data_IF_153502206437
#
_entry.id   IF_153502206437
#
_cell.length_a   1.000
_cell.length_b   1.000
_cell.length_c   1.000
_cell.angle_alpha   90.00
_cell.angle_beta   90.00
_cell.angle_gamma   90.00
#
_symmetry.space_group_name_H-M   'P 1'
#
loop_
_entity.id
_entity.type
_entity.pdbx_description
1 polymer ?
#
# COMPACT_ATOMS: atom_id res chain seq x y z
N UNK A 1 -5.65 18.05 27.18
CA UNK A 1 -6.08 17.03 26.47
C UNK A 1 -4.36 16.86 25.73
N UNK A 2 -3.94 15.37 25.70
CA UNK A 2 -3.23 14.97 24.36
C UNK A 2 -3.34 14.83 23.58
N UNK A 3 -3.04 15.50 22.64
CA UNK A 3 -3.14 15.02 21.13
C UNK A 3 -3.04 13.42 20.89
N UNK A 4 -3.92 12.46 20.52
CA UNK A 4 -3.34 10.92 20.20
C UNK A 4 -2.24 11.56 18.49
N UNK A 5 -1.12 10.82 18.90
CA UNK A 5 -0.30 10.73 17.71
C UNK A 5 -0.68 9.93 16.54
N UNK A 6 -1.27 10.67 15.14
CA UNK A 6 -1.96 9.89 14.07
C UNK A 6 -0.94 8.60 13.78
N UNK A 7 -1.14 7.33 13.20
CA UNK A 7 -0.33 6.49 12.97
C UNK A 7 -0.48 6.05 11.27
N UNK A 8 0.53 5.99 10.80
CA UNK A 8 0.54 5.60 9.53
C UNK A 8 0.39 3.67 9.98
N UNK A 9 0.06 2.69 7.95
CA UNK A 9 -0.39 1.82 8.50
C UNK A 9 1.03 0.69 9.03
N UNK A 10 2.18 1.53 8.69
CA UNK A 10 3.20 0.30 9.42
C UNK A 10 2.83 0.21 10.59
N UNK A 11 3.01 1.77 11.82
CA UNK A 11 2.89 1.53 12.86
C UNK A 11 1.22 1.34 13.88
N UNK A 12 0.64 0.92 12.77
CA UNK A 12 -1.02 0.20 12.95
C UNK A 12 -0.44 -1.05 13.63
N UNK A 13 -1.83 -1.10 14.78
CA UNK A 13 -1.74 -2.66 15.66
C UNK A 13 -1.74 -4.00 14.54
N UNK A 14 -1.58 -4.99 15.03
CA UNK A 14 -1.28 -5.95 14.14
C UNK A 14 -2.64 -6.97 12.76
N UNK A 15 -3.56 -6.52 13.82
CA UNK A 15 -5.43 -6.94 13.46
C UNK A 15 -5.59 -6.13 12.37
N UNK A 16 -5.18 -4.81 12.54
CA UNK A 16 -5.42 -3.82 11.47
C UNK A 16 -4.86 -4.16 10.27
N UNK A 17 -3.49 -4.34 10.44
CA UNK A 17 -2.73 -4.61 9.11
C UNK A 17 -3.16 -6.13 8.60
N UNK A 18 -3.50 -6.93 9.02
CA UNK A 18 -4.23 -8.37 9.09
C UNK A 18 -5.44 -8.55 8.36
N UNK A 19 -6.42 -7.20 8.62
CA UNK A 19 -7.07 -7.50 7.98
C UNK A 19 -7.19 -6.41 6.59
N UNK A 20 -6.46 -5.30 6.43
CA UNK A 20 -5.51 -4.64 5.15
C UNK A 20 -5.12 -5.57 4.34
N UNK A 21 -4.36 -6.75 4.95
CA UNK A 21 -3.68 -7.57 3.84
C UNK A 21 -4.86 -8.48 3.13
N UNK A 22 -5.75 -9.15 4.09
CA UNK A 22 -6.38 -9.99 3.53
C UNK A 22 -7.69 -9.35 2.64
N UNK A 23 -8.03 -7.82 2.29
CA UNK A 23 -8.91 -7.44 1.73
C UNK A 23 -7.87 -7.31 0.55
N UNK A 24 -6.87 -6.85 0.66
CA UNK A 24 -5.81 -7.09 -0.74
C UNK A 24 -5.66 -8.49 -1.23
N UNK A 25 -5.41 -9.48 -0.75
CA UNK A 25 -5.62 -11.00 -1.06
C UNK A 25 -6.93 -11.28 -1.64
N UNK A 26 -7.99 -10.79 -1.21
CA UNK A 26 -9.54 -11.01 -1.97
C UNK A 26 -9.35 -10.81 -3.42
N UNK A 27 -8.99 -9.12 -3.71
CA UNK A 27 -8.51 -8.58 -4.65
C UNK A 27 -7.16 -9.18 -5.60
N UNK A 28 -6.03 -10.17 -5.31
CA UNK A 28 -5.42 -10.96 -5.75
C UNK A 28 -5.95 -11.97 -6.12
N UNK A 29 -6.72 -13.05 -5.78
CA UNK A 29 -7.49 -14.03 -5.59
C UNK A 29 -9.29 -13.90 -6.41
N UNK A 30 -9.39 -12.61 -7.32
CA UNK A 30 -10.65 -12.55 -7.44
C UNK A 30 -10.90 -13.11 -8.68
N UNK A 31 -9.61 -13.43 -9.43
CA UNK A 31 -9.77 -13.72 -10.84
C UNK A 31 -9.31 -15.65 -10.95
N UNK A 32 -8.91 -16.15 -9.88
CA UNK A 32 -8.63 -17.52 -9.68
C UNK A 32 -7.00 -17.59 -8.57
N UNK A 33 -6.11 -18.68 -8.89
CA UNK A 33 -4.95 -18.36 -8.41
C UNK A 33 -4.21 -17.57 -8.11
N UNK A 34 -3.61 -16.23 -7.41
CA UNK A 34 -2.89 -15.62 -7.06
C UNK A 34 -1.56 -15.74 -7.89
N UNK A 35 -1.37 -14.76 -8.95
CA UNK A 35 -0.44 -15.06 -9.54
C UNK A 35 1.43 -14.28 -8.88
N UNK A 36 2.59 -14.97 -9.78
CA UNK A 36 4.03 -14.53 -9.46
C UNK A 36 3.94 -13.24 -9.61
N UNK A 37 3.12 -12.23 -10.10
CA UNK A 37 3.21 -10.77 -10.15
C UNK A 37 2.58 -10.26 -9.34
N UNK A 38 1.47 -10.18 -8.27
CA UNK A 38 0.63 -10.32 -7.45
C UNK A 38 1.35 -9.87 -6.49
N UNK A 39 1.91 -11.30 -6.61
CA UNK A 39 2.62 -11.88 -4.96
C UNK A 39 3.88 -11.00 -4.82
N UNK A 40 4.16 -10.24 -5.56
CA UNK A 40 5.28 -9.53 -5.98
C UNK A 40 5.06 -8.07 -5.04
N UNK A 41 3.91 -7.23 -5.62
CA UNK A 41 3.26 -6.69 -5.16
C UNK A 41 3.27 -6.36 -4.07
N UNK A 42 2.33 -7.59 -3.48
CA UNK A 42 1.52 -8.18 -2.13
C UNK A 42 2.63 -8.11 -1.08
N UNK A 43 4.41 -8.68 -1.64
CA UNK A 43 5.45 -9.06 -0.40
C UNK A 43 5.74 -7.50 -0.38
N UNK A 44 5.93 -6.71 -1.55
CA UNK A 44 6.51 -5.55 -1.57
C UNK A 44 5.52 -4.75 -0.54
N UNK A 45 4.23 -4.61 -0.71
CA UNK A 45 3.61 -3.71 0.71
C UNK A 45 3.47 -4.47 1.85
N UNK A 46 3.39 -5.48 1.77
CA UNK A 46 3.73 -5.91 3.01
C UNK A 46 5.48 -5.68 3.62
N UNK A 47 6.68 -5.60 3.16
CA UNK A 47 7.71 -5.26 3.60
C UNK A 47 7.51 -3.40 3.56
N UNK A 48 6.85 -2.49 3.03
CA UNK A 48 6.55 -1.18 3.15
C UNK A 48 6.03 -0.83 4.64
N UNK A 49 4.96 -1.95 4.75
CA UNK A 49 3.73 -1.85 5.86
C UNK A 49 4.51 -2.59 7.60
N UNK A 50 6.36 -3.30 7.21
CA UNK A 50 6.44 -3.56 8.19
C UNK A 50 6.02 -4.85 8.75
N UNK A 51 5.18 -5.91 8.09
CA UNK A 51 4.39 -6.89 8.69
C UNK A 51 5.19 -8.06 8.90
N UNK A 52 5.12 -8.87 10.57
CA UNK A 52 6.05 -9.86 11.02
C UNK A 52 5.95 -11.15 10.21
N UNK A 53 6.77 -11.69 10.63
CA UNK A 53 6.94 -12.93 9.61
C UNK A 53 5.57 -14.08 9.90
N UNK A 54 5.26 -14.00 11.55
CA UNK A 54 4.14 -14.49 11.97
C UNK A 54 2.75 -13.79 11.15
N UNK A 55 2.30 -13.14 10.76
CA UNK A 55 1.48 -12.13 10.33
C UNK A 55 1.28 -12.48 8.92
N UNK A 56 2.95 -12.78 7.80
CA UNK A 56 2.77 -12.80 6.72
C UNK A 56 2.63 -14.34 6.31
N UNK A 57 3.29 -15.45 7.53
CA UNK A 57 2.72 -16.80 7.20
C UNK A 57 0.68 -16.96 7.60
N UNK A 58 0.59 -16.29 8.51
CA UNK A 58 -1.26 -16.73 8.46
C UNK A 58 -2.05 -15.62 7.58
N UNK A 59 -1.23 -14.84 6.73
CA UNK A 59 -2.08 -14.33 5.36
C UNK A 59 -1.49 -14.90 4.32
N UNK A 60 -0.69 -15.95 4.28
CA UNK A 60 -0.53 -17.38 2.90
C UNK A 60 -1.13 -17.96 3.15
N UNK A 61 -1.39 -18.78 4.02
CA UNK A 61 -2.70 -19.70 5.26
C UNK A 61 -3.64 -19.11 4.65
N UNK A 62 -4.26 -18.09 4.63
CA UNK A 62 -5.51 -17.52 5.05
C UNK A 62 -5.75 -17.84 2.99
N UNK A 63 -5.00 -17.11 2.16
CA UNK A 63 -4.96 -17.15 0.59
C UNK A 63 -5.96 -18.68 -0.11
N UNK A 64 -5.75 -19.59 0.80
CA UNK A 64 -6.05 -21.18 0.28
C UNK A 64 -7.65 -21.07 0.59
N UNK A 65 -8.49 -20.52 0.75
CA UNK A 65 -9.46 -20.44 0.83
C UNK A 65 -10.57 -19.01 0.34
N UNK A 66 -11.63 -19.76 -0.53
CA UNK A 66 -12.81 -18.86 -1.37
C UNK A 66 -13.29 -18.53 -0.25
N UNK A 67 -12.95 -16.51 0.15
CA UNK A 67 -13.76 -15.90 1.47
C UNK A 67 -14.30 -14.98 0.57
N UNK A 68 -14.47 -14.18 -0.61
CA UNK A 68 -15.36 -13.19 -1.03
C UNK A 68 -16.47 -12.75 0.04
N UNK A 69 -17.18 -13.41 0.92
CA UNK A 69 -18.14 -13.31 1.64
C UNK A 69 -18.00 -12.49 2.38
N UNK A 70 -16.53 -12.27 3.37
CA UNK A 70 -15.97 -11.72 4.23
C UNK A 70 -15.43 -10.35 4.15
N UNK A 71 -15.84 -9.86 3.10
CA UNK A 71 -14.89 -8.68 2.12
C UNK A 71 -15.78 -7.56 3.26
N UNK A 72 -17.45 -7.42 3.49
CA UNK A 72 -17.84 -6.54 4.39
C UNK A 72 -17.60 -6.10 5.95
N UNK A 73 -17.16 -7.45 6.37
CA UNK A 73 -16.85 -7.71 7.77
C UNK A 73 -15.60 -6.85 7.83
N UNK A 74 -14.46 -7.62 7.07
CA UNK A 74 -12.91 -6.95 6.75
C UNK A 74 -13.34 -5.31 6.41
N UNK A 75 -14.23 -4.94 6.12
CA UNK A 75 -13.99 -3.43 5.63
C UNK A 75 -15.05 -2.50 6.84
N UNK A 76 -15.52 -3.26 7.49
CA UNK A 76 -15.91 -2.33 8.89
C UNK A 76 -15.16 -2.80 9.84
N UNK A 77 -14.47 -3.87 10.06
CA UNK A 77 -13.61 -4.09 10.92
C UNK A 77 -11.78 -3.46 11.01
N UNK A 78 -11.78 -3.10 9.85
CA UNK A 78 -10.57 -2.51 9.09
C UNK A 78 -10.60 -1.06 9.84
N UNK A 79 -11.86 -0.27 10.44
CA UNK A 79 -12.00 0.67 11.28
C UNK A 79 -12.31 0.64 12.63
N UNK A 80 -12.26 -0.18 12.89
CA UNK A 80 -11.66 -0.42 14.74
C UNK A 80 -10.75 -0.35 15.15
N UNK A 81 -11.08 0.79 16.32
CA UNK A 81 -9.90 1.95 17.33
C UNK A 81 -9.14 2.74 16.56
N UNK A 82 -9.53 2.93 14.85
CA UNK A 82 -9.01 3.58 14.49
C UNK A 82 -9.85 5.46 14.49
N UNK A 83 -9.14 6.88 14.74
CA UNK A 83 -9.37 8.03 14.47
C UNK A 83 -9.18 7.88 13.05
N UNK A 84 -10.95 9.60 12.67
CA UNK A 84 -10.82 9.88 11.61
C UNK A 84 -9.68 10.03 10.47
N UNK A 85 -9.11 10.32 10.79
CA UNK A 85 -7.34 10.73 10.46
C UNK A 85 -7.13 9.22 9.98
N UNK A 86 -6.96 8.29 10.77
CA UNK A 86 -6.14 6.65 10.43
C UNK A 86 -7.16 5.69 9.48
N UNK A 87 -8.23 6.52 9.55
CA UNK A 87 -9.68 5.99 8.58
C UNK A 87 -9.40 6.67 7.32
N UNK A 88 -9.01 8.17 7.07
CA UNK A 88 -9.16 8.60 5.97
C UNK A 88 -7.62 8.00 4.97
N UNK A 89 -6.74 8.10 6.05
CA UNK A 89 -5.38 7.63 5.55
C UNK A 89 -5.82 5.83 4.68
N UNK A 90 -5.77 5.18 5.78
CA UNK A 90 -6.65 3.48 5.42
C UNK A 90 -7.14 3.34 3.84
N UNK A 91 -8.40 4.43 3.73
CA UNK A 91 -9.45 4.43 2.65
C UNK A 91 -8.49 4.58 1.24
N UNK A 92 -6.99 5.73 1.30
CA UNK A 92 -7.12 6.07 -0.15
C UNK A 92 -5.70 5.23 0.06
N UNK A 93 -4.90 4.69 0.82
CA UNK A 93 -3.65 3.92 1.12
C UNK A 93 -4.30 2.16 0.15
N UNK A 94 -5.09 2.14 1.14
CA UNK A 94 -6.07 0.36 0.73
C UNK A 94 -6.60 0.87 -1.21
N UNK A 95 -6.93 1.81 -1.27
CA UNK A 95 -7.81 2.22 -2.69
C UNK A 95 -6.72 1.81 -3.69
N UNK A 96 -5.28 2.54 -3.24
CA UNK A 96 -3.73 2.86 -3.99
C UNK A 96 -3.23 1.70 -4.09
N UNK A 97 -3.29 0.91 -2.94
CA UNK A 97 -3.02 -0.35 -3.17
C UNK A 97 -3.18 -1.93 -3.88
N UNK A 98 -4.85 -1.36 -4.08
CA UNK A 98 -5.91 -2.36 -4.84
C UNK A 98 -5.44 -1.67 -6.26
N UNK A 99 -5.24 -0.71 -6.75
CA UNK A 99 -4.54 -0.39 -7.97
C UNK A 99 -3.62 -1.07 -8.51
N UNK A 100 -2.32 -1.15 -7.24
CA UNK A 100 -1.29 -1.68 -7.69
C UNK A 100 -1.50 -3.21 -7.78
N UNK A 101 -2.08 -4.25 -7.06
CA UNK A 101 -2.43 -5.22 -7.38
C UNK A 101 -2.99 -5.99 -8.30
N UNK A 102 -3.98 -4.85 -8.88
CA UNK A 102 -4.89 -5.17 -10.43
C UNK A 102 -4.45 -4.92 -11.34
N UNK A 103 -3.21 -4.22 -11.07
CA UNK A 103 -2.19 -3.97 -12.09
C UNK A 103 -1.02 -4.42 -12.08
N UNK A 104 -0.28 -5.55 -11.55
CA UNK A 104 0.05 -6.29 -11.11
C UNK A 104 0.95 -6.92 -12.50
N UNK A 105 0.36 -7.52 -12.97
CA UNK A 105 0.33 -8.33 -14.78
C UNK A 105 0.06 -7.68 -16.06
N UNK A 106 -0.60 -6.44 -15.67
CA UNK A 106 -1.01 -5.24 -16.71
C UNK A 106 -2.40 -6.06 -17.77
N UNK A 107 -2.50 -7.45 -16.70
CA UNK A 107 -4.57 -7.45 -17.17
C UNK A 107 -5.67 -6.98 -16.16
N UNK A 108 -6.12 -5.71 -15.86
CA UNK A 108 -7.55 -5.96 -15.16
C UNK A 108 -8.55 -6.57 -15.91
N UNK A 109 -9.08 -7.78 -15.02
CA UNK A 109 -9.99 -8.80 -15.28
C UNK A 109 -11.42 -8.26 -14.85
N UNK A 110 -12.23 -8.68 -15.74
CA UNK A 110 -13.80 -7.96 -15.37
C UNK A 110 -14.23 -8.15 -13.75
N UNK A 111 -13.90 -9.33 -13.35
CA UNK A 111 -14.09 -9.94 -12.10
C UNK A 111 -13.56 -8.87 -10.51
N UNK A 112 -12.18 -8.58 -10.86
CA UNK A 112 -11.38 -7.83 -10.23
C UNK A 112 -11.47 -6.17 -10.89
N UNK A 113 -11.94 -5.41 -11.53
CA UNK A 113 -13.02 -4.13 -11.94
C UNK A 113 -14.40 -4.25 -11.34
N UNK A 114 -15.16 -5.06 -10.84
CA UNK A 114 -16.45 -5.03 -10.40
C UNK A 114 -16.19 -4.93 -8.92
N UNK A 115 -14.85 -5.54 -8.27
CA UNK A 115 -14.63 -5.80 -6.50
C UNK A 115 -14.02 -4.14 -6.50
N UNK A 116 -13.32 -3.73 -7.29
CA UNK A 116 -12.91 -2.60 -7.27
C UNK A 116 -13.76 -1.76 -6.89
N UNK A 117 -14.61 -1.51 -8.39
CA UNK A 117 -15.76 -0.32 -7.85
C UNK A 117 -16.51 -0.59 -6.97
N UNK A 118 -17.11 -2.00 -6.37
CA UNK A 118 -17.58 -2.54 -5.10
C UNK A 118 -17.00 -1.74 -3.96
N UNK A 119 -15.68 -1.61 -4.21
CA UNK A 119 -14.55 -1.28 -2.92
C UNK A 119 -15.02 0.61 -2.94
N UNK A 120 -14.67 1.07 -3.95
CA UNK A 120 -14.53 2.52 -4.56
C UNK A 120 -15.54 3.18 -3.83
N UNK A 121 -16.89 2.82 -3.72
CA UNK A 121 -17.92 2.74 -3.03
C UNK A 121 -18.36 3.04 -1.74
N UNK A 122 -17.79 1.57 -0.94
CA UNK A 122 -17.49 1.25 0.01
C UNK A 122 -16.71 2.42 0.53
N UNK A 123 -15.94 2.74 0.62
CA UNK A 123 -15.04 3.62 0.66
C UNK A 123 -14.81 5.44 0.74
N UNK A 124 -16.06 5.51 -0.23
CA UNK A 124 -16.54 6.67 -0.61
C UNK A 124 -15.85 7.66 -1.36
N UNK A 125 -14.88 7.17 -2.23
CA UNK A 125 -13.86 7.53 -3.42
C UNK A 125 -14.65 8.22 -4.25
N UNK A 126 -14.29 9.49 -4.58
CA UNK A 126 -14.96 9.84 -6.01
C UNK A 126 -13.87 10.27 -7.41
N UNK A 127 -14.48 10.34 -8.40
CA UNK A 127 -14.16 9.85 -10.04
C UNK A 127 -12.56 10.88 -9.74
N UNK A 128 -12.62 12.15 -9.39
CA UNK A 128 -11.23 12.84 -9.05
C UNK A 128 -10.66 12.26 -8.23
N UNK A 129 -10.81 11.85 -7.73
CA UNK A 129 -9.73 11.42 -6.12
C UNK A 129 -9.55 10.17 -7.19
N UNK A 130 -10.28 9.26 -7.84
CA UNK A 130 -9.37 8.09 -8.16
C UNK A 130 -8.38 8.51 -9.67
N UNK A 131 -8.77 9.28 -10.44
CA UNK A 131 -8.03 9.90 -11.16
C UNK A 131 -6.73 10.30 -11.21
N UNK A 132 -6.57 10.99 -9.71
CA UNK A 132 -5.37 11.14 -9.12
C UNK A 132 -4.78 10.21 -8.50
N UNK A 133 -5.16 9.19 -7.87
CA UNK A 133 -4.80 7.88 -7.54
C UNK A 133 -4.14 6.66 -8.81
N UNK A 134 -4.82 7.14 -9.91
CA UNK A 134 -4.38 6.29 -10.88
C UNK A 134 -3.43 6.65 -11.91
N UNK A 135 -3.07 8.43 -11.75
CA UNK A 135 -2.13 8.78 -12.38
C UNK A 135 -0.99 8.92 -11.44
N UNK A 136 -0.45 8.74 -10.15
CA UNK A 136 0.64 9.03 -9.56
C UNK A 136 0.87 7.17 -9.44
N UNK A 137 0.33 6.32 -9.38
CA UNK A 137 0.44 4.95 -9.55
C UNK A 137 1.65 4.71 -11.28
N UNK A 138 0.88 5.56 -12.37
CA UNK A 138 1.82 5.36 -13.75
C UNK A 138 3.14 6.28 -13.39
N UNK A 139 3.15 7.28 -12.76
CA UNK A 139 4.18 8.13 -12.25
C UNK A 139 5.10 7.02 -11.38
N UNK A 140 4.27 6.21 -10.57
CA UNK A 140 5.42 5.84 -9.48
C UNK A 140 6.12 4.49 -10.41
N UNK A 141 5.29 3.89 -10.96
CA UNK A 141 5.93 2.88 -12.16
C UNK A 141 7.11 3.41 -13.42
N UNK A 142 7.29 4.62 -13.40
CA UNK A 142 8.09 5.44 -14.30
C UNK A 142 8.77 6.49 -13.39
N UNK A 143 8.85 6.21 -12.16
CA UNK A 143 10.06 7.51 -11.77
C UNK A 143 11.01 7.21 -11.62
N UNK A 144 11.94 6.01 -11.17
CA UNK A 144 13.13 5.46 -11.74
C UNK A 144 13.69 4.72 -12.77
N UNK A 145 12.74 4.78 -13.92
CA UNK A 145 12.99 5.13 -15.23
C UNK A 145 13.37 5.57 -16.34
N UNK A 146 12.83 7.29 -15.91
CA UNK A 146 13.25 7.97 -16.66
C UNK A 146 14.52 8.52 -16.32
N UNK A 147 15.80 8.39 -17.08
CA UNK A 147 16.62 9.09 -17.01
C UNK A 147 16.95 10.75 -17.15
N UNK A 148 15.78 11.53 -16.24
CA UNK A 148 15.51 13.02 -15.77
C UNK A 148 16.20 13.38 -15.31
N UNK A 149 17.26 14.21 -15.98
CA UNK A 149 18.21 15.31 -15.25
C UNK A 149 18.08 16.44 -14.90
N UNK A 150 16.51 16.48 -15.65
CA UNK A 150 15.67 18.18 -15.54
C UNK A 150 15.14 18.27 -14.30
N UNK A 151 14.75 18.72 -13.57
CA UNK A 151 14.17 19.54 -12.40
C UNK A 151 12.51 19.22 -12.82
N UNK A 152 12.30 19.10 -14.03
CA UNK A 152 10.86 18.52 -14.30
C UNK A 152 10.06 17.55 -13.28
N UNK A 153 10.62 16.30 -12.69
CA UNK A 153 10.14 15.95 -11.80
C UNK A 153 9.90 16.24 -10.24
N UNK A 154 10.32 17.32 -10.30
CA UNK A 154 10.17 18.59 -8.76
C UNK A 154 8.95 19.31 -9.01
N UNK A 155 8.59 19.78 -10.35
CA UNK A 155 7.68 20.11 -10.56
C UNK A 155 6.37 19.67 -10.93
N UNK A 156 6.15 18.45 -11.41
CA UNK A 156 5.77 17.26 -11.39
C UNK A 156 5.28 17.36 -9.66
N UNK A 157 6.15 16.97 -8.48
CA UNK A 157 6.14 16.34 -7.53
C UNK A 157 5.07 17.78 -6.85
N UNK A 158 5.52 18.67 -6.96
CA UNK A 158 4.63 19.64 -6.47
C UNK A 158 3.26 19.99 -6.69
N UNK A 159 3.14 20.40 -7.87
CA UNK A 159 1.46 19.49 -8.67
C UNK A 159 0.91 18.63 -7.86
N UNK A 160 1.47 17.19 -8.31
CA UNK A 160 0.51 16.57 -7.61
C UNK A 160 0.86 16.44 -5.65
N UNK A 161 1.50 17.14 -4.88
CA UNK A 161 1.24 18.10 -3.65
C UNK A 161 0.20 18.56 -3.55
N UNK A 162 0.25 19.84 -4.12
CA UNK A 162 -0.61 20.45 -4.10
C UNK A 162 -2.49 20.43 -4.62
N UNK A 163 -2.17 19.64 -5.99
CA UNK A 163 -3.59 18.83 -6.08
C UNK A 163 -4.04 17.62 -4.81
N UNK A 164 -3.32 16.67 -4.89
CA UNK A 164 -3.86 15.95 -3.66
C UNK A 164 -4.13 16.78 -2.23
N UNK A 165 -3.64 17.99 -1.81
CA UNK A 165 -4.03 18.83 -0.64
C UNK A 165 -5.44 19.41 -1.20
N UNK A 166 -5.73 20.21 -2.65
CA UNK A 166 -7.35 20.42 -2.79
C UNK A 166 -8.00 19.87 -2.91
N UNK A 167 -7.71 18.43 -3.54
CA UNK A 167 -8.88 17.44 -3.76
C UNK A 167 -8.83 16.04 -2.29
N UNK A 168 -8.40 16.82 -1.12
CA UNK A 168 -8.93 16.41 0.25
C UNK A 168 -7.99 14.23 0.18
N UNK A 169 -7.16 14.22 -0.52
CA UNK A 169 -6.47 12.89 -0.24
C UNK A 169 -4.66 13.40 0.19
N UNK A 170 -5.15 12.65 1.86
CA UNK A 170 -4.03 13.68 2.74
C UNK A 170 -2.85 12.49 1.79
N UNK A 171 -2.11 13.81 1.55
CA UNK A 171 -0.50 13.64 1.22
C UNK A 171 0.22 11.86 1.84
N UNK A 172 -0.39 12.24 3.18
CA UNK A 172 0.02 11.07 3.85
C UNK A 172 0.00 9.38 2.89
N UNK A 173 -0.77 9.16 1.79
CA UNK A 173 -1.05 8.04 1.42
C UNK A 173 0.19 7.65 0.50
N UNK A 174 0.66 8.59 0.31
CA UNK A 174 1.29 9.24 -0.97
C UNK A 174 2.70 9.21 0.00
N UNK A 175 3.14 10.09 0.61
CA UNK A 175 4.71 10.34 1.33
C UNK A 175 4.44 10.87 2.92
N UNK A 176 3.57 11.03 3.99
CA UNK A 176 3.17 12.17 4.42
C UNK A 176 3.14 11.88 6.32
N UNK A 177 1.81 10.96 6.24
CA UNK A 177 1.36 10.79 7.97
C UNK A 177 1.19 12.54 8.81
N UNK A 178 -0.19 12.52 8.68
CA UNK A 178 -0.60 14.07 9.07
C UNK A 178 -2.01 13.86 9.85
N UNK A 179 -2.57 15.10 10.34
CA UNK A 179 -3.78 14.82 11.29
C UNK A 179 -4.62 15.86 10.25
N UNK A 180 -5.86 15.06 9.89
CA UNK A 180 -7.09 16.01 9.04
C UNK A 180 -8.41 16.16 10.18
N UNK A 181 -8.80 16.79 10.45
CA UNK A 181 -10.07 17.10 11.51
C UNK A 181 -11.15 17.18 10.79
N UNK A 182 -11.86 15.84 10.19
CA UNK A 182 -13.13 15.56 9.81
C UNK A 182 -13.66 14.62 10.02
N UNK A 183 -14.76 15.09 10.94
CA UNK A 183 -16.15 13.86 11.53
C UNK A 183 -16.94 13.56 10.30
N UNK A 184 -16.51 11.79 10.56
CA UNK A 184 -17.36 11.01 9.32
C UNK A 184 -18.00 9.84 10.04
N UNK A 185 -19.80 10.36 9.79
CA UNK A 185 -20.75 9.14 10.02
C UNK A 185 -20.81 8.50 8.45
N UNK A 186 -19.97 7.73 8.04
CA UNK A 186 -20.72 7.04 7.47
C UNK A 186 -21.94 7.57 6.29
N UNK A 187 -21.09 8.34 5.51
CA UNK A 187 -21.80 8.79 3.83
C UNK A 187 -23.09 9.17 3.74
N UNK A 188 -23.43 9.90 4.76
CA UNK A 188 -25.02 10.48 4.55
C UNK A 188 -25.10 11.94 5.36
N UNK A 189 -24.48 12.88 4.52
CA UNK A 189 -24.82 14.44 4.30
C UNK A 189 -23.97 15.29 3.45
N UNK A 190 -24.74 15.78 2.25
CA UNK A 190 -24.30 16.38 0.97
C UNK A 190 -23.38 17.17 1.46
N UNK A 191 -22.38 17.76 0.33
CA UNK A 191 -21.44 18.73 0.31
C UNK A 191 -21.33 19.67 0.87
N UNK A 192 -20.29 19.98 1.79
CA UNK A 192 -20.52 21.32 2.41
C UNK A 192 -19.02 21.97 2.15
N UNK A 193 -18.55 22.77 1.61
CA UNK A 193 -17.16 23.28 1.03
C UNK A 193 -15.96 23.42 2.21
N UNK A 194 -14.95 23.10 1.90
CA UNK A 194 -14.41 23.04 2.99
C UNK A 194 -13.78 24.42 2.83
N UNK A 195 -13.20 25.08 3.94
CA UNK A 195 -12.33 26.30 4.29
C UNK A 195 -11.60 25.66 5.32
N UNK A 196 -10.05 25.97 4.30
CA UNK A 196 -8.88 26.07 4.59
C UNK A 196 -8.43 26.61 6.57
N UNK A 197 -7.86 26.15 6.96
CA UNK A 197 -7.21 26.50 8.34
C UNK A 197 -5.31 25.73 8.36
N UNK A 198 -4.88 27.39 7.67
CA UNK A 198 -3.75 27.69 8.03
C UNK A 198 -2.05 26.75 8.87
N UNK A 199 -2.44 25.62 9.01
CA UNK A 199 -1.53 24.44 9.92
C UNK A 199 -1.32 23.25 9.27
N UNK A 200 -1.05 23.09 7.97
CA UNK A 200 -0.44 22.57 6.91
C UNK A 200 1.04 21.64 7.43
N UNK A 201 2.03 22.16 8.23
CA UNK A 201 2.98 22.29 8.11
C UNK A 201 3.76 21.03 8.93
N UNK A 202 3.19 19.93 9.08
CA UNK A 202 4.00 19.14 10.19
C UNK A 202 3.82 17.47 10.30
N UNK A 203 4.48 16.66 10.34
CA UNK A 203 4.43 15.30 10.29
C UNK A 203 5.14 14.62 8.78
N UNK A 204 5.78 13.29 8.88
CA UNK A 204 6.31 12.51 7.66
C UNK A 204 6.00 11.26 7.73
N UNK A 205 6.21 9.95 7.08
CA UNK A 205 7.19 9.67 6.24
C UNK A 205 6.43 8.25 5.79
N UNK A 206 7.21 7.78 4.37
CA UNK A 206 7.35 6.86 3.40
C UNK A 206 9.04 6.22 4.18
N UNK A 207 8.99 5.00 4.55
CA UNK A 207 10.63 4.35 4.89
C UNK A 207 11.76 4.58 5.18
N UNK A 208 11.96 6.21 5.52
CA UNK A 208 13.40 6.57 5.08
C UNK A 208 13.42 8.39 4.82
N UNK A 209 12.12 8.65 4.11
CA UNK A 209 12.39 10.12 4.02
C UNK A 209 11.76 10.86 5.28
N UNK A 210 12.31 12.28 5.57
CA UNK A 210 11.86 12.46 7.00
C UNK A 210 11.55 13.99 7.00
N UNK A 211 10.57 13.87 8.21
CA UNK A 211 9.96 15.19 8.17
C UNK A 211 10.90 16.21 7.64
N UNK A 212 11.95 16.78 7.74
CA UNK A 212 13.40 17.71 7.19
C UNK A 212 13.06 17.67 6.16
N UNK A 213 13.08 16.35 5.01
CA UNK A 213 13.13 16.35 3.80
C UNK A 213 11.77 17.56 2.90
N UNK A 214 10.64 16.82 3.55
CA UNK A 214 9.74 17.50 3.68
C UNK A 214 9.04 19.38 3.74
N UNK A 215 9.32 19.78 5.23
CA UNK A 215 9.54 20.98 5.29
C UNK A 215 10.69 21.80 4.66
N UNK A 216 11.91 21.07 4.06
CA UNK A 216 12.91 21.78 2.90
C UNK A 216 12.25 21.56 1.75
N UNK A 217 11.78 20.92 1.34
CA UNK A 217 10.76 20.61 -0.28
C UNK A 217 9.57 22.33 -0.22
N UNK A 218 8.56 22.16 0.86
CA UNK A 218 7.97 23.40 1.54
C UNK A 218 8.74 24.65 1.26
N UNK A 219 10.04 24.71 1.86
CA UNK A 219 11.17 25.78 1.64
C UNK A 219 11.54 26.38 0.15
N UNK A 220 10.98 25.53 -0.91
CA UNK A 220 10.81 25.86 -2.14
C UNK A 220 12.98 25.51 -2.47
N UNK A 221 13.41 25.11 -2.11
CA UNK A 221 14.50 24.45 -2.43
C UNK A 221 15.30 23.69 -4.10
N UNK A 222 15.00 23.60 -4.61
CA UNK A 222 14.86 23.29 -5.97
C UNK A 222 16.65 22.99 -6.47
N UNK A 223 17.21 23.48 -5.63
CA UNK A 223 18.76 23.73 -5.89
C UNK A 223 19.48 22.38 -5.34
N UNK A 224 18.39 21.60 -4.64
CA UNK A 224 18.63 20.13 -4.02
C UNK A 224 18.07 19.01 -4.43
N UNK A 225 17.27 19.59 -5.43
CA UNK A 225 15.80 18.36 -6.11
C UNK A 225 16.69 16.82 -5.79
N UNK A 226 17.57 16.74 -6.67
CA UNK A 226 18.43 15.44 -6.53
C UNK A 226 18.55 14.86 -5.32
N UNK A 227 19.38 15.37 -3.77
CA UNK A 227 18.89 14.77 -2.58
C UNK A 227 17.56 14.18 -2.57
N UNK A 228 16.53 14.54 -2.41
CA UNK A 228 15.18 14.22 -2.64
C UNK A 228 14.86 12.98 -2.96
N UNK A 229 15.32 12.77 -4.14
CA UNK A 229 15.06 11.62 -5.66
C UNK A 229 16.14 10.69 -5.33
N UNK A 230 17.50 11.19 -4.65
CA UNK A 230 17.96 9.92 -3.83
C UNK A 230 17.59 9.41 -2.81
N UNK A 231 17.33 9.91 -1.71
CA UNK A 231 16.27 9.69 -0.52
C UNK A 231 15.13 8.99 -0.94
N UNK A 232 14.26 9.09 -2.03
CA UNK A 232 13.25 8.01 -2.13
C UNK A 232 13.67 6.74 -3.29
N UNK A 233 14.90 7.23 -3.99
CA UNK A 233 15.42 5.91 -4.09
C UNK A 233 16.12 4.92 -3.23
N UNK A 234 16.73 5.63 -2.34
CA UNK A 234 17.10 4.46 -1.01
C UNK A 234 15.56 4.18 -0.28
N UNK A 235 14.83 4.72 -0.23
CA UNK A 235 13.81 4.17 0.66
C UNK A 235 13.22 3.04 -0.23
N UNK A 236 12.75 3.65 -1.60
CA UNK A 236 12.22 2.09 -2.43
C UNK A 236 13.32 1.17 -2.04
N UNK A 237 14.33 0.96 -2.34
CA UNK A 237 15.61 0.33 -2.15
C UNK A 237 15.26 -0.69 -0.93
N UNK A 238 15.46 -0.01 0.26
CA UNK A 238 14.84 -0.90 1.51
C UNK A 238 13.64 -1.48 1.51
N UNK A 239 12.58 -0.62 0.95
CA UNK A 239 11.11 -1.70 0.48
C UNK A 239 11.57 -2.91 -0.30
N UNK A 240 12.67 -2.98 -1.16
CA UNK A 240 12.57 -4.13 -2.03
C UNK A 240 13.47 -5.21 -1.73
N UNK A 241 14.94 -4.54 -0.94
CA UNK A 241 15.77 -5.63 0.06
C UNK A 241 14.86 -6.44 0.90
N UNK A 242 14.29 -5.65 2.07
CA UNK A 242 13.09 -6.53 2.81
C UNK A 242 12.39 -7.23 1.85
N UNK A 243 11.74 -7.23 1.04
CA UNK A 243 10.68 -7.66 0.51
C UNK A 243 11.38 -9.70 0.26
N UNK A 244 12.55 -9.14 -0.16
CA UNK A 244 13.82 -10.30 -0.47
C UNK A 244 13.81 -11.01 0.60
N UNK A 245 14.11 -10.30 1.83
CA UNK A 245 14.39 -10.96 2.95
C UNK A 245 13.03 -11.51 2.96
N UNK A 246 12.12 -10.97 3.35
CA UNK A 246 10.55 -11.59 3.85
C UNK A 246 10.48 -12.74 2.76
N UNK A 247 11.01 -12.86 1.39
CA UNK A 247 10.29 -14.02 0.64
C UNK A 247 11.61 -15.08 0.88
N UNK A 248 12.42 -15.11 1.39
CA UNK A 248 13.87 -15.87 1.46
C UNK A 248 13.37 -16.52 2.83
N UNK A 249 13.15 -15.72 3.92
CA UNK A 249 13.05 -16.56 5.18
C UNK A 249 11.37 -17.24 5.12
N UNK A 250 10.55 -16.72 4.62
CA UNK A 250 9.24 -17.17 4.47
C UNK A 250 9.05 -18.96 3.96
N UNK A 251 9.78 -18.86 2.32
CA UNK A 251 10.39 -19.82 1.77
C UNK A 251 11.05 -20.73 2.54
N UNK A 252 12.21 -20.56 3.55
CA UNK A 252 12.76 -21.36 4.22
C UNK A 252 11.94 -21.83 5.22
N UNK A 253 11.00 -20.88 6.09
CA UNK A 253 9.86 -21.31 6.93
C UNK A 253 8.95 -22.58 6.41
N UNK A 254 8.83 -22.28 5.10
CA UNK A 254 7.75 -23.37 4.36
C UNK A 254 8.70 -24.56 4.19
N UNK A 255 9.76 -24.56 3.94
CA UNK A 255 10.53 -26.12 3.59
C UNK A 255 10.65 -26.46 5.04
N UNK A 256 11.43 -25.81 5.75
CA UNK A 256 11.65 -26.59 7.32
C UNK A 256 9.85 -27.13 7.73
N UNK A 257 9.03 -26.67 7.54
CA UNK A 257 7.73 -27.67 8.08
C UNK A 257 7.24 -28.14 6.71
N UNK A 258 7.29 -28.38 5.65
CA UNK A 258 7.80 -29.69 4.56
C UNK A 258 8.16 -30.80 4.72
N UNK A 259 9.70 -30.52 5.83
CA UNK A 259 10.14 -31.52 6.40
C UNK A 259 9.72 -32.26 7.23
N UNK A 260 9.44 -31.55 8.25
CA UNK A 260 8.59 -32.08 9.57
C UNK A 260 7.32 -32.19 10.12
N UNK A 261 6.25 -31.81 8.09
CA UNK A 261 4.81 -32.19 8.26
C UNK A 261 4.68 -33.76 7.60
N UNK A 262 4.46 -34.31 9.03
CA UNK A 262 3.99 -36.24 9.04
C UNK A 262 2.55 -36.34 8.43
N UNK A 263 1.97 -35.23 7.87
CA UNK A 263 0.28 -34.92 8.00
C UNK A 263 -0.06 -35.38 6.48
N UNK A 264 -1.70 -34.77 6.17
CA UNK A 264 -2.21 -35.76 5.26
C UNK A 264 -1.77 -35.19 3.90
N UNK A 265 -1.71 -35.99 2.87
CA UNK A 265 -1.26 -35.80 1.40
C UNK A 265 -1.92 -34.45 1.13
N UNK A 266 -2.57 -34.06 1.45
CA UNK A 266 -3.03 -32.62 0.96
C UNK A 266 -2.60 -31.67 1.04
N UNK A 267 -2.14 -30.93 3.22
CA UNK A 267 -1.60 -30.36 3.82
C UNK A 267 -0.46 -29.90 2.45
N UNK A 268 0.64 -31.33 2.37
CA UNK A 268 1.59 -31.21 1.87
C UNK A 268 1.94 -31.09 0.37
N UNK A 269 0.48 -30.58 -0.26
CA UNK A 269 0.15 -30.47 -1.78
C UNK A 269 0.30 -29.19 -1.88
N UNK A 270 -0.46 -28.73 -0.60
CA UNK A 270 -0.95 -27.38 -0.25
C UNK A 270 0.59 -26.17 -0.14
N UNK A 271 0.92 -26.52 1.22
CA UNK A 271 2.40 -26.00 1.39
C UNK A 271 3.64 -26.25 -0.07
N UNK A 272 3.43 -27.35 -0.48
CA UNK A 272 4.99 -27.20 -1.85
C UNK A 272 4.18 -26.61 -2.89
N UNK A 273 2.61 -26.39 -3.02
CA UNK A 273 2.21 -24.96 -3.97
C UNK A 273 3.04 -23.71 -3.66
N UNK A 274 2.78 -23.69 -2.75
CA UNK A 274 3.22 -22.46 -1.80
C UNK A 274 4.58 -22.56 -1.90
N UNK A 275 5.19 -22.41 -1.91
CA UNK A 275 6.76 -22.65 -1.96
C UNK A 275 6.91 -22.93 -3.14
N UNK A 276 6.49 -23.08 -4.30
CA UNK A 276 7.38 -22.83 -5.91
C UNK A 276 6.47 -21.65 -6.00
N UNK A 277 5.07 -21.23 -5.29
CA UNK A 277 5.09 -19.67 -5.90
C UNK A 277 5.45 -18.95 -5.74
N UNK A 278 6.42 -18.88 -3.79
CA UNK A 278 7.29 -18.15 -3.34
C UNK A 278 8.17 -17.95 -4.24
N UNK A 279 8.70 -19.00 -4.65
CA UNK A 279 9.87 -19.30 -5.55
C UNK A 279 9.95 -18.32 -6.73
N UNK A 280 9.19 -18.82 -7.47
CA UNK A 280 8.96 -17.59 -8.54
C UNK A 280 8.50 -16.43 -8.30
N UNK A 281 7.99 -15.71 -7.34
CA UNK A 281 8.32 -14.56 -7.00
C UNK A 281 9.14 -13.90 -6.42
N UNK A 282 10.09 -14.73 -5.81
CA UNK A 282 11.37 -14.21 -5.59
C UNK A 282 12.15 -14.15 -6.51
N UNK A 283 12.10 -15.23 -7.74
CA UNK A 283 13.07 -14.76 -9.14
C UNK A 283 12.15 -13.50 -9.58
N UNK A 284 10.71 -13.13 -9.33
CA UNK A 284 10.61 -11.87 -10.50
C UNK A 284 10.44 -10.64 -9.69
N UNK A 285 10.66 -10.62 -8.16
CA UNK A 285 11.31 -9.59 -7.51
C UNK A 285 12.49 -9.08 -7.75
N UNK A 286 13.59 -10.19 -8.10
CA UNK A 286 14.85 -9.91 -8.08
C UNK A 286 15.31 -9.51 -9.48
N UNK A 287 14.26 -9.67 -10.41
CA UNK A 287 14.43 -9.21 -11.70
C UNK A 287 14.37 -7.61 -11.85
N UNK A 288 13.17 -7.02 -11.05
CA UNK A 288 12.59 -5.97 -11.22
C UNK A 288 13.11 -4.95 -10.48
N UNK A 289 12.90 -3.71 -10.72
CA UNK A 289 13.73 -2.60 -10.56
C UNK A 289 12.99 -2.12 -9.19
N UNK A 290 13.63 -1.24 -7.86
CA UNK A 290 13.08 -0.61 -6.79
C UNK A 290 12.38 0.46 -7.64
N UNK A 291 10.63 0.34 -6.66
CA UNK A 291 9.44 1.23 -7.25
C UNK A 291 9.44 2.47 -6.02
N UNK A 292 8.62 3.38 -6.69
CA UNK A 292 7.26 3.85 -5.02
C UNK A 292 6.35 2.65 -4.74
N UNK A 293 5.96 3.26 -3.92
CA UNK A 293 4.61 2.54 -3.68
C UNK A 293 3.94 3.58 -2.63
#
# INVERSE_FOLDING_TARGET
MTEKKVRGLEDMPPYTKLNYFKILIIMANTNGEVTQLEMVELYRLMAKNKLSQVDRLVLLSWMEEERHNQLLELCDNLYEELNDQEKNIIRFSLIKDLIIIMGADNYEAPEEMELFNKMKEIFCITEEQLGFLKEEYETDKTFFAEETTDNSWYDKFEETFLTATAIGVPITVLYYQGSFKREWSLCRRLYRKPTLPGNIAKAVVLGGASYKMLKWFLEGKRKKAHKLKEALFEAASKVHERADDYLTKDIQKIQEELQHTKEEVGQRKALNHRAVLLQKTLGNLRSRKPQLL
#
